data_IF_837819864683
#
_entry.id   IF_837819864683
#
_cell.length_a   1.000
_cell.length_b   1.000
_cell.length_c   1.000
_cell.angle_alpha   90.00
_cell.angle_beta   90.00
_cell.angle_gamma   90.00
#
_symmetry.space_group_name_H-M   'P 1'
#
loop_
_entity.id
_entity.type
_entity.pdbx_description
1 polymer ?
#
# COMPACT_ATOMS: atom_id res chain seq x y z
N UNK A 1 -24.35 3.72 -3.34
CA UNK A 1 -25.02 2.58 -2.17
C UNK A 1 -22.92 3.44 -1.65
N UNK A 2 -23.17 3.83 -0.01
CA UNK A 2 -22.00 4.15 0.41
C UNK A 2 -21.91 2.71 1.62
N UNK A 3 -20.92 1.80 1.58
CA UNK A 3 -20.88 0.72 2.43
C UNK A 3 -20.29 1.33 3.65
N UNK A 4 -20.74 1.13 4.71
CA UNK A 4 -20.01 1.50 5.76
C UNK A 4 -19.24 0.75 6.22
N UNK A 5 -17.75 0.85 6.16
CA UNK A 5 -16.28 0.02 6.01
C UNK A 5 -15.77 0.51 7.55
N UNK A 6 -16.19 -0.52 8.52
CA UNK A 6 -15.07 -0.53 9.53
C UNK A 6 -14.29 -0.31 9.75
N UNK A 7 -13.44 0.23 10.10
CA UNK A 7 -11.43 0.23 10.29
C UNK A 7 -11.28 1.26 8.87
N UNK A 8 -11.07 2.76 9.33
CA UNK A 8 -10.19 3.15 8.05
C UNK A 8 -8.84 3.41 8.43
N UNK A 9 -8.12 2.57 9.64
CA UNK A 9 -6.77 2.59 10.05
C UNK A 9 -5.94 1.60 9.17
N UNK A 10 -6.23 0.79 8.41
CA UNK A 10 -5.11 0.07 7.86
C UNK A 10 -4.82 0.72 6.52
N UNK A 11 -3.30 -0.23 6.53
CA UNK A 11 -2.23 0.43 5.57
C UNK A 11 -2.71 0.63 4.03
N UNK A 12 -3.65 -0.36 3.59
CA UNK A 12 -3.73 -0.68 2.29
C UNK A 12 -4.85 0.58 2.04
N UNK A 13 -5.84 0.95 2.68
CA UNK A 13 -6.62 2.31 2.24
C UNK A 13 -6.14 3.09 1.20
N UNK A 14 -6.36 3.72 0.22
CA UNK A 14 -6.39 4.74 -0.78
C UNK A 14 -6.66 5.83 -0.10
N UNK A 15 -5.82 7.34 -0.25
CA UNK A 15 -5.34 8.28 0.28
C UNK A 15 -7.23 9.07 0.27
N UNK A 16 -7.97 8.70 -0.99
CA UNK A 16 -9.51 9.56 -1.16
C UNK A 16 -10.25 9.11 -0.24
N UNK A 17 -10.39 7.35 0.18
CA UNK A 17 -10.94 6.62 1.26
C UNK A 17 -10.54 7.01 2.66
N UNK A 18 -9.33 7.32 2.71
CA UNK A 18 -8.90 8.11 4.01
C UNK A 18 -9.06 9.38 4.62
N UNK A 19 -9.76 10.50 3.46
CA UNK A 19 -10.05 11.83 3.49
C UNK A 19 -11.73 11.62 3.30
N UNK A 20 -12.31 10.12 3.48
CA UNK A 20 -13.93 10.67 3.25
C UNK A 20 -14.11 11.05 2.01
N UNK A 21 -13.49 11.02 0.80
CA UNK A 21 -13.73 11.36 -0.44
C UNK A 21 -14.47 10.63 -1.67
N UNK A 22 -15.31 11.14 -3.06
CA UNK A 22 -15.82 10.40 -3.87
C UNK A 22 -14.62 9.46 -4.26
N UNK A 23 -14.78 8.19 -3.93
CA UNK A 23 -13.82 6.58 -4.54
C UNK A 23 -14.10 6.22 -5.69
N UNK A 24 -13.55 5.40 -6.40
CA UNK A 24 -13.99 4.25 -7.50
C UNK A 24 -12.72 3.26 -7.59
N UNK A 25 -12.61 2.48 -8.72
CA UNK A 25 -11.70 1.43 -8.33
C UNK A 25 -10.70 1.72 -7.98
N UNK A 26 -10.16 2.88 -8.75
CA UNK A 26 -8.75 3.18 -8.09
C UNK A 26 -7.68 2.54 -6.95
N UNK A 27 -9.05 2.70 -5.85
CA UNK A 27 -8.63 2.33 -4.73
C UNK A 27 -8.39 1.04 -4.28
N UNK A 28 -8.47 0.01 -5.28
CA UNK A 28 -8.24 -1.64 -5.43
C UNK A 28 -6.48 -1.59 -5.91
N UNK A 29 -6.60 -0.61 -7.03
CA UNK A 29 -5.18 -0.46 -7.95
C UNK A 29 -4.35 0.19 -6.40
N UNK A 30 -4.56 0.91 -5.62
CA UNK A 30 -4.00 1.24 -4.65
C UNK A 30 -3.51 0.26 -3.55
N UNK A 31 -4.49 -0.43 -2.87
CA UNK A 31 -4.56 -1.75 -1.99
C UNK A 31 -3.33 -2.49 -3.25
N UNK A 32 -3.41 -3.23 -3.56
CA UNK A 32 -2.80 -3.99 -4.91
C UNK A 32 -1.69 -3.35 -4.82
N UNK A 33 -0.92 -2.56 -4.87
CA UNK A 33 0.14 -1.61 -5.01
C UNK A 33 1.47 -2.04 -3.58
N UNK A 34 0.46 -1.90 -2.34
CA UNK A 34 1.01 -2.06 -1.39
C UNK A 34 0.89 -3.60 -1.24
N UNK A 35 0.23 -4.40 -1.39
CA UNK A 35 0.39 -5.76 -1.23
C UNK A 35 1.00 -6.27 -2.24
N UNK A 36 1.77 -5.71 -3.77
CA UNK A 36 2.73 -6.21 -4.59
C UNK A 36 4.07 -5.44 -3.43
N UNK A 37 4.34 -4.28 -2.97
CA UNK A 37 5.21 -3.87 -1.55
C UNK A 37 5.31 -4.87 -1.16
N UNK A 38 4.64 -5.21 -0.14
CA UNK A 38 4.71 -6.63 1.15
C UNK A 38 5.16 -7.83 0.57
N UNK A 39 4.83 -8.31 -0.43
CA UNK A 39 5.08 -9.57 -1.23
C UNK A 39 6.81 -9.58 -1.60
N UNK A 40 7.14 -8.05 -1.91
CA UNK A 40 8.95 -8.35 -2.58
C UNK A 40 9.30 -7.81 -1.33
N UNK A 41 8.93 -7.21 -0.19
CA UNK A 41 9.52 -6.81 0.93
C UNK A 41 9.41 -7.63 1.76
N UNK A 42 8.91 -8.59 2.16
CA UNK A 42 8.10 -9.45 2.78
C UNK A 42 7.71 -9.11 4.29
N UNK A 43 7.40 -7.97 4.07
CA UNK A 43 6.68 -6.96 5.62
C UNK A 43 6.11 -5.88 4.92
N UNK A 44 4.66 -5.43 5.79
CA UNK A 44 3.86 -4.16 4.94
C UNK A 44 4.60 -3.16 5.27
N UNK A 45 4.04 -1.88 4.37
CA UNK A 45 4.65 -0.56 4.52
C UNK A 45 5.13 -0.07 5.47
N UNK A 46 6.28 0.32 5.81
CA UNK A 46 6.89 1.35 7.30
C UNK A 46 6.51 0.16 8.34
N UNK A 47 7.21 -0.97 8.10
CA UNK A 47 7.46 -1.77 9.61
C UNK A 47 8.67 -1.38 10.10
N UNK A 48 8.80 -1.19 11.22
CA UNK A 48 8.07 -1.81 12.53
C UNK A 48 6.61 -1.24 12.81
N UNK A 49 6.41 0.24 12.20
CA UNK A 49 5.37 1.21 12.71
C UNK A 49 4.26 0.78 12.75
N UNK A 50 3.25 1.45 13.55
CA UNK A 50 1.52 1.14 13.62
C UNK A 50 0.70 1.17 12.02
N UNK A 51 -0.19 0.18 12.12
CA UNK A 51 -0.64 0.23 10.60
C UNK A 51 -1.45 2.16 10.48
N UNK A 52 -2.05 2.59 11.51
CA UNK A 52 -2.49 3.99 11.47
C UNK A 52 -1.64 5.13 11.13
N UNK A 53 -0.12 4.99 11.63
CA UNK A 53 0.64 5.73 11.53
C UNK A 53 1.63 5.60 10.18
N UNK A 54 1.25 4.38 9.39
CA UNK A 54 1.64 4.10 8.18
C UNK A 54 0.98 4.39 7.17
N UNK A 55 -0.73 4.19 7.39
CA UNK A 55 -1.64 4.66 6.71
C UNK A 55 -1.71 6.51 6.42
N UNK A 56 -1.52 7.01 8.01
CA UNK A 56 -1.04 8.57 7.75
C UNK A 56 0.53 9.23 6.59
N UNK A 57 1.34 8.54 7.18
CA UNK A 57 2.13 8.69 6.46
C UNK A 57 2.07 8.65 4.74
N UNK A 58 0.97 7.58 4.30
CA UNK A 58 1.09 7.13 3.05
C UNK A 58 -0.21 8.36 2.77
N UNK A 59 -1.10 8.59 3.23
CA UNK A 59 -2.54 9.15 2.37
C UNK A 59 -2.24 10.73 2.79
N UNK A 60 -1.90 11.23 4.12
CA UNK A 60 -1.62 12.37 4.64
C UNK A 60 -0.37 13.42 3.97
N UNK A 61 1.03 12.52 4.39
CA UNK A 61 2.15 12.79 4.33
C UNK A 61 2.91 12.93 2.65
N UNK A 62 2.13 11.71 2.06
CA UNK A 62 1.99 11.15 0.66
C UNK A 62 3.47 10.34 0.59
N UNK A 63 4.30 9.83 1.55
CA UNK A 63 5.19 9.03 1.27
C UNK A 63 4.95 7.94 0.97
N UNK A 64 6.11 7.18 -0.24
CA UNK A 64 6.18 6.24 -0.78
C UNK A 64 7.02 5.42 -0.31
N UNK A 65 6.77 4.12 0.62
CA UNK A 65 7.71 2.88 1.06
C UNK A 65 8.50 2.46 -0.41
N UNK A 66 10.33 2.51 0.20
CA UNK A 66 11.23 2.17 -0.73
C UNK A 66 11.62 0.80 -0.36
N UNK A 67 11.84 0.44 -1.43
CA UNK A 67 12.19 -1.17 -1.76
C UNK A 67 13.63 -1.28 -0.96
N UNK A 68 13.73 -1.64 0.33
CA UNK A 68 15.46 -1.81 0.52
C UNK A 68 16.25 -3.02 -0.18
N UNK A 69 15.46 -3.63 -0.55
CA UNK A 69 16.21 -4.82 -1.50
C UNK A 69 16.60 -4.54 -2.68
N UNK A 70 17.41 -4.32 -3.01
CA UNK A 70 17.64 -4.02 -5.10
C UNK A 70 17.11 -5.33 -5.02
N UNK A 71 16.18 -5.34 -6.96
CA UNK A 71 15.87 -6.98 -7.52
C UNK A 71 17.07 -7.60 -7.64
N UNK A 72 16.79 -8.65 -6.70
CA UNK A 72 17.76 -9.62 -7.30
C UNK A 72 17.69 -10.30 -8.73
N UNK A 73 18.58 -9.95 -9.54
CA UNK A 73 18.55 -10.06 -11.09
C UNK A 73 18.25 -11.35 -11.47
N UNK A 74 16.78 -11.15 -12.10
CA UNK A 74 15.55 -12.30 -12.92
C UNK A 74 17.06 -12.99 -13.03
N UNK A 75 16.65 -14.32 -12.23
CA UNK A 75 17.79 -15.61 -12.91
C UNK A 75 17.41 -15.78 -14.55
N UNK A 76 18.66 -15.75 -15.02
CA UNK A 76 19.28 -15.84 -16.35
C UNK A 76 17.97 -16.52 -17.61
N UNK A 77 17.52 -17.81 -17.16
CA UNK A 77 16.55 -18.56 -17.74
C UNK A 77 15.03 -17.92 -17.62
N UNK A 78 14.66 -17.16 -17.21
CA UNK A 78 13.19 -16.40 -17.28
C UNK A 78 12.57 -15.31 -18.44
N UNK A 79 13.64 -15.29 -19.36
CA UNK A 79 13.10 -14.70 -20.53
C UNK A 79 13.13 -15.40 -21.69
N UNK A 80 11.63 -16.65 -21.27
CA UNK A 80 11.21 -16.70 -22.28
C UNK A 80 9.88 -17.55 -22.13
#
# INVERSE_FOLDING_TARGET
MVQPVSNFDSVYIAPEMYRNEAFDRSVDTFAFGLILYEMIEGSPAFHPKPQEEAAKMICSEGLRPLFKNKPKSYPEGVKE
#
